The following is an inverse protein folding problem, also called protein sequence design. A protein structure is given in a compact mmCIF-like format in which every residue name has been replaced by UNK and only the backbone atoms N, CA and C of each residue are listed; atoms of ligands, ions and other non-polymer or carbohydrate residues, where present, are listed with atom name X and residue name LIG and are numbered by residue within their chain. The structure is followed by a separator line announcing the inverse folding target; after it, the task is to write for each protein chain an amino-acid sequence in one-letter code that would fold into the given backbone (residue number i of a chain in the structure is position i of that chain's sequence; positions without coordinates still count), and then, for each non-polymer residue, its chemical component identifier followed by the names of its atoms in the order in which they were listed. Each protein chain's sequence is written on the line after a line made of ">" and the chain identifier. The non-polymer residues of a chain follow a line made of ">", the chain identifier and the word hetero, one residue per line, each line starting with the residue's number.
data_IF_052252169495
#
_entry.id   IF_052252169495
#
_cell.length_a   1.000
_cell.length_b   1.000
_cell.length_c   1.000
_cell.angle_alpha   90.00
_cell.angle_beta   90.00
_cell.angle_gamma   90.00
#
_symmetry.space_group_name_H-M   'P 1'
#
loop_
_entity.id
_entity.type
_entity.pdbx_description
1 polymer ?
#
# COMPACT_ATOMS: atom_id res chain seq x y z
N UNK A 1 12.61 15.10 -14.92
CA UNK A 1 11.93 14.90 -13.68
C UNK A 1 10.58 14.50 -14.29
N UNK A 2 10.62 12.67 -14.27
CA UNK A 2 9.46 12.18 -14.83
C UNK A 2 8.51 11.84 -13.72
N UNK A 3 7.20 11.74 -14.04
CA UNK A 3 6.56 11.16 -13.09
C UNK A 3 6.48 9.79 -13.33
N UNK A 4 6.50 8.74 -12.37
CA UNK A 4 6.01 7.35 -12.62
C UNK A 4 4.98 7.30 -13.05
N UNK A 5 3.79 7.98 -13.05
CA UNK A 5 2.21 8.08 -13.84
C UNK A 5 2.15 7.82 -15.11
N UNK A 6 2.74 6.46 -15.87
CA UNK A 6 1.99 6.49 -17.29
C UNK A 6 3.01 6.09 -18.22
N UNK A 7 4.80 6.02 -18.00
CA UNK A 7 5.55 5.68 -19.04
C UNK A 7 6.72 5.64 -18.49
N UNK A 8 6.54 4.39 -17.53
CA UNK A 8 7.96 3.60 -17.38
C UNK A 8 8.25 2.69 -18.56
N UNK A 9 9.13 3.57 -19.01
CA UNK A 9 10.11 3.01 -20.49
C UNK A 9 11.05 1.28 -19.90
N UNK A 10 10.79 0.78 -18.72
CA UNK A 10 11.08 -0.03 -18.65
C UNK A 10 10.67 -1.44 -18.77
N UNK A 11 9.70 -1.37 -19.76
CA UNK A 11 9.51 -2.95 -20.19
C UNK A 11 10.06 -3.60 -20.29
N UNK A 12 11.53 -3.28 -20.87
CA UNK A 12 12.77 -4.25 -22.15
C UNK A 12 13.87 -4.38 -20.61
N UNK A 13 14.31 -3.36 -20.09
CA UNK A 13 15.33 -3.28 -19.31
C UNK A 13 14.98 -3.93 -17.66
N UNK A 14 15.25 -4.86 -17.68
CA UNK A 14 14.79 -5.97 -16.42
C UNK A 14 16.21 -5.28 -15.45
N UNK A 15 17.58 -4.98 -15.39
CA UNK A 15 17.73 -4.17 -14.68
C UNK A 15 17.50 -3.34 -13.87
N UNK A 16 17.03 -2.26 -14.92
CA UNK A 16 16.53 -0.77 -14.49
C UNK A 16 15.33 -0.99 -13.54
N UNK A 17 14.02 -1.52 -14.17
CA UNK A 17 13.24 -2.58 -13.89
C UNK A 17 13.52 -2.64 -12.08
N UNK A 18 14.20 -3.39 -12.07
CA UNK A 18 14.56 -4.13 -10.70
C UNK A 18 15.44 -3.19 -9.61
N UNK A 19 16.36 -2.05 -10.28
CA UNK A 19 16.49 -1.10 -9.26
C UNK A 19 15.24 -0.53 -8.91
N UNK A 20 14.53 0.26 -9.69
CA UNK A 20 13.69 0.92 -9.13
C UNK A 20 12.20 0.22 -8.19
N UNK A 21 12.20 -0.70 -8.26
CA UNK A 21 11.16 -1.94 -7.25
C UNK A 21 11.66 -2.24 -6.21
N UNK A 22 13.13 -2.49 -6.19
CA UNK A 22 14.12 -2.43 -4.95
C UNK A 22 13.80 -1.35 -3.99
N UNK A 23 14.51 -0.43 -5.02
CA UNK A 23 14.32 1.16 -3.85
C UNK A 23 12.79 1.25 -3.92
N UNK A 24 12.09 0.75 -4.17
CA UNK A 24 10.83 1.49 -4.05
C UNK A 24 9.72 0.17 -2.67
N UNK A 25 10.76 -0.59 -2.46
CA UNK A 25 10.51 -1.41 -1.23
C UNK A 25 11.53 -0.78 -0.40
N UNK A 26 12.63 -0.30 -0.55
CA UNK A 26 13.84 0.28 0.52
C UNK A 26 12.78 1.35 1.35
N UNK A 27 12.61 2.84 0.44
CA UNK A 27 11.37 3.76 0.68
C UNK A 27 10.19 2.79 1.58
N UNK A 28 9.41 2.39 0.99
CA UNK A 28 8.45 1.72 1.74
C UNK A 28 8.43 1.57 3.54
N UNK A 29 9.51 0.56 3.77
CA UNK A 29 10.68 0.44 4.72
C UNK A 29 10.76 1.27 5.94
N UNK A 30 11.95 2.49 4.87
CA UNK A 30 12.05 3.52 5.98
C UNK A 30 10.56 4.59 6.00
N UNK A 31 9.69 4.47 5.34
CA UNK A 31 8.10 5.25 5.92
C UNK A 31 7.56 4.32 7.21
N UNK A 32 7.80 2.77 6.65
CA UNK A 32 7.51 2.00 8.20
C UNK A 32 8.48 1.95 9.00
N UNK A 33 9.31 2.23 9.39
CA UNK A 33 10.26 2.19 10.48
C UNK A 33 9.40 3.53 11.34
N UNK A 34 8.77 4.56 10.90
CA UNK A 34 8.56 5.27 11.48
C UNK A 34 7.65 5.25 12.60
N UNK A 35 7.72 5.09 13.72
CA UNK A 35 6.61 3.88 15.21
C UNK A 35 5.57 5.16 15.39
N UNK A 36 4.70 4.57 15.80
CA UNK A 36 3.57 5.31 16.24
C UNK A 36 4.13 6.27 17.48
N UNK A 37 4.24 7.81 17.42
CA UNK A 37 4.00 8.57 18.71
C UNK A 37 3.37 8.07 20.31
N UNK A 38 3.63 8.14 20.98
CA UNK A 38 2.87 7.45 22.25
C UNK A 38 1.84 8.16 22.56
N UNK A 39 1.68 9.57 22.43
CA UNK A 39 0.43 10.04 22.79
C UNK A 39 -0.84 9.67 21.72
N UNK A 40 -0.74 9.06 20.72
CA UNK A 40 -1.25 8.60 19.28
C UNK A 40 -1.73 7.10 20.04
N UNK A 41 -1.01 6.35 20.31
CA UNK A 41 -0.80 5.10 20.85
C UNK A 41 -2.34 4.81 21.74
N UNK A 42 -2.65 6.13 22.76
CA UNK A 42 -3.56 5.57 23.56
C UNK A 42 -5.31 6.04 23.32
N UNK A 43 -5.07 6.31 21.76
CA UNK A 43 -6.87 6.50 21.18
C UNK A 43 -6.95 4.96 20.89
N UNK A 44 -8.14 4.58 21.68
CA UNK A 44 -8.75 3.46 22.21
C UNK A 44 -9.18 2.60 20.70
N UNK A 45 -8.93 3.81 19.72
CA UNK A 45 -9.90 2.99 18.57
C UNK A 45 -8.35 2.29 17.25
N UNK A 46 -8.70 1.25 17.00
CA UNK A 46 -7.81 0.31 16.28
C UNK A 46 -8.18 1.04 14.79
N UNK A 47 -6.77 1.23 14.09
CA UNK A 47 -7.21 1.72 12.91
C UNK A 47 -7.98 1.38 11.84
N UNK A 48 -7.79 -0.21 12.18
CA UNK A 48 -8.66 -0.83 11.37
C UNK A 48 -10.04 -0.68 11.22
N UNK A 49 -10.52 -0.49 12.43
CA UNK A 49 -11.87 0.04 13.04
C UNK A 49 -12.53 1.15 12.38
N UNK A 50 -11.23 2.17 12.45
CA UNK A 50 -12.08 3.67 12.12
C UNK A 50 -12.06 3.32 10.51
N UNK A 51 -11.28 2.72 10.12
CA UNK A 51 -11.18 2.39 8.38
C UNK A 51 -12.36 2.03 8.14
N UNK A 52 -13.04 0.56 8.62
CA UNK A 52 -14.19 -0.01 8.60
C UNK A 52 -15.24 1.40 8.31
N UNK A 53 -14.96 1.85 9.16
CA UNK A 53 -16.26 2.40 9.83
C UNK A 53 -16.16 3.99 8.51
N UNK A 54 -15.37 4.26 7.99
CA UNK A 54 -14.77 5.04 7.11
C UNK A 54 -15.42 4.55 5.48
N UNK A 55 -15.42 3.34 5.66
CA UNK A 55 -15.94 2.61 4.55
C UNK A 55 -17.34 2.15 3.74
N UNK A 56 -17.78 2.34 5.47
CA UNK A 56 -19.25 2.17 5.68
C UNK A 56 -19.81 3.82 5.50
N UNK A 57 -19.23 4.68 5.81
CA UNK A 57 -19.37 5.76 5.65
C UNK A 57 -19.52 6.06 3.63
N UNK A 58 -18.51 6.06 3.34
CA UNK A 58 -18.17 6.33 2.02
C UNK A 58 -19.23 5.11 0.93
N UNK A 59 -19.25 3.80 1.84
CA UNK A 59 -20.32 3.25 0.74
C UNK A 59 -21.74 3.77 0.49
N UNK A 60 -22.26 4.63 1.90
CA UNK A 60 -23.71 5.14 2.04
C UNK A 60 -23.81 6.78 1.17
N UNK A 61 -22.15 7.26 1.16
CA UNK A 61 -22.59 8.71 0.90
C UNK A 61 -21.86 8.85 -0.90
N UNK A 62 -21.11 7.94 -1.17
CA UNK A 62 -20.18 8.16 -2.75
C UNK A 62 -20.09 6.96 -3.30
N UNK A 63 -20.05 7.07 -4.13
CA UNK A 63 -19.47 6.27 -5.34
C UNK A 63 -18.59 5.28 -5.15
N UNK A 64 -18.49 4.37 -4.77
CA UNK A 64 -17.41 3.40 -4.55
C UNK A 64 -17.57 2.50 -5.35
N UNK A 65 -16.22 1.14 -5.51
CA UNK A 65 -16.25 -0.33 -5.88
C UNK A 65 -16.23 -1.32 -5.22
N UNK A 66 -16.98 -0.95 -3.57
CA UNK A 66 -16.67 -1.72 -3.08
C UNK A 66 -18.31 -1.75 -2.67
N UNK A 67 -18.84 -3.11 -2.16
CA UNK A 67 -20.48 -3.39 -1.87
C UNK A 67 -20.61 -3.91 -0.78
N UNK A 68 -22.23 -3.60 0.05
CA UNK A 68 -22.68 -4.00 1.45
C UNK A 68 -22.02 -5.34 1.87
N UNK A 69 -22.23 -6.44 0.93
CA UNK A 69 -21.34 -7.80 0.67
C UNK A 69 -20.21 -7.81 1.44
N UNK A 70 -19.27 -7.21 0.38
CA UNK A 70 -17.75 -7.32 0.65
C UNK A 70 -17.78 -6.34 1.98
N UNK A 71 -18.23 -5.50 2.44
CA UNK A 71 -18.09 -5.08 3.84
C UNK A 71 -18.12 -5.64 5.16
N UNK A 72 -19.74 -6.50 4.45
CA UNK A 72 -20.07 -7.09 6.00
C UNK A 72 -18.90 -8.25 6.40
N UNK A 73 -18.33 -8.94 4.85
CA UNK A 73 -17.80 -9.94 5.22
C UNK A 73 -16.07 -9.35 5.29
N UNK A 74 -15.81 -7.72 5.33
CA UNK A 74 -14.54 -7.22 5.83
C UNK A 74 -14.59 -7.33 7.41
N UNK A 75 -15.50 -6.86 8.04
CA UNK A 75 -16.11 -6.46 9.10
C UNK A 75 -15.94 -8.18 9.95
N UNK A 76 -16.62 -9.31 9.20
CA UNK A 76 -16.02 -10.50 10.03
C UNK A 76 -15.52 -11.47 10.10
N UNK A 77 -14.31 -10.59 9.23
CA UNK A 77 -13.16 -11.71 8.43
C UNK A 77 -11.75 -10.81 8.98
N UNK A 78 -11.90 -9.38 10.12
CA UNK A 78 -10.45 -8.93 10.03
C UNK A 78 -9.11 -9.99 10.79
N UNK A 79 -7.98 -9.25 9.81
CA UNK A 79 -6.84 -9.95 10.22
C UNK A 79 -6.49 -9.27 11.81
N UNK A 80 -5.72 -10.29 12.00
CA UNK A 80 -5.05 -10.08 13.77
C UNK A 80 -4.54 -8.74 13.31
N UNK A 81 -4.71 -8.15 14.39
CA UNK A 81 -4.15 -6.60 14.64
C UNK A 81 -2.35 -6.83 15.04
N UNK A 82 -1.47 -5.75 14.23
CA UNK A 82 -0.08 -5.87 14.18
C UNK A 82 0.15 -4.24 14.82
N UNK A 83 1.71 -3.97 15.53
CA UNK A 83 1.74 -2.70 15.60
C UNK A 83 1.37 -1.07 14.29
N UNK A 84 0.83 -0.58 14.49
CA UNK A 84 1.29 0.44 13.54
C UNK A 84 2.13 1.24 13.87
N UNK A 85 2.17 1.76 12.25
CA UNK A 85 3.94 2.35 12.01
C UNK A 85 2.82 3.52 10.78
N UNK A 86 4.01 4.68 10.69
CA UNK A 86 3.70 5.39 9.63
C UNK A 86 2.97 4.85 8.45
N UNK A 87 2.04 5.06 7.38
CA UNK A 87 1.38 4.46 6.35
C UNK A 87 1.70 5.81 5.48
N UNK A 88 1.42 5.59 4.05
CA UNK A 88 1.19 6.33 3.28
C UNK A 88 -0.19 6.09 3.03
N UNK A 89 -1.14 5.50 3.07
CA UNK A 89 -2.38 5.22 2.55
C UNK A 89 -2.78 4.73 0.94
N UNK A 90 -1.92 5.42 0.37
CA UNK A 90 -2.03 5.43 -1.18
C UNK A 90 -0.52 4.93 -1.82
N UNK A 91 0.06 3.56 -1.22
CA UNK A 91 1.43 3.87 -2.07
C UNK A 91 1.43 2.86 -2.85
N UNK A 92 1.54 3.40 -4.17
CA UNK A 92 1.52 2.44 -5.29
C UNK A 92 2.93 3.27 -5.90
N UNK A 93 2.83 2.37 -7.07
CA UNK A 93 4.14 2.71 -7.78
C UNK A 93 3.89 4.31 -8.73
N UNK A 94 2.35 4.39 -9.03
CA UNK A 94 2.25 5.55 -9.83
C UNK A 94 2.27 6.66 -8.88
N UNK A 95 2.56 6.93 -7.69
CA UNK A 95 2.63 7.70 -6.45
C UNK A 95 4.53 8.42 -6.09
N UNK A 96 5.25 7.96 -6.96
CA UNK A 96 6.22 7.73 -7.24
C UNK A 96 7.05 8.83 -8.15
N UNK A 97 7.90 9.74 -7.70
CA UNK A 97 9.11 10.12 -9.28
C UNK A 97 9.93 9.58 -9.49
N UNK A 98 10.59 9.41 -10.15
CA UNK A 98 11.49 8.70 -10.98
C UNK A 98 12.89 9.90 -11.26
N UNK A 99 13.82 9.26 -11.14
CA UNK A 99 15.20 10.22 -12.21
C UNK A 99 16.33 9.42 -12.35
N UNK A 100 16.97 8.82 -13.38
CA UNK A 100 17.73 7.95 -13.30
C UNK A 100 17.82 6.51 -12.78
N UNK A 101 16.65 6.01 -12.43
CA UNK A 101 16.45 4.64 -12.38
C UNK A 101 16.64 4.95 -10.98
N UNK A 102 16.19 6.15 -9.97
CA UNK A 102 16.10 6.06 -8.33
C UNK A 102 14.34 6.83 -8.61
N UNK A 103 13.90 6.37 -7.62
CA UNK A 103 12.84 7.32 -6.60
C UNK A 103 13.25 8.81 -5.88
N UNK A 104 12.85 9.63 -6.42
CA UNK A 104 13.18 10.90 -5.72
C UNK A 104 12.25 11.59 -4.92
N UNK A 105 11.39 11.02 -4.94
CA UNK A 105 10.18 11.39 -4.55
C UNK A 105 8.55 10.52 -3.99
N UNK A 106 8.04 11.02 -2.89
CA UNK A 106 7.07 10.46 -2.96
C UNK A 106 5.66 11.39 -3.19
N UNK A 107 4.73 11.28 -3.29
CA UNK A 107 3.58 12.36 -3.67
C UNK A 107 2.29 11.63 -3.56
N UNK A 108 1.44 12.28 -3.04
CA UNK A 108 -0.13 11.97 -2.69
C UNK A 108 -0.52 11.39 -1.41
N UNK A 109 0.10 12.18 -0.28
CA UNK A 109 -0.10 11.73 0.76
C UNK A 109 -1.47 12.02 1.73
N UNK A 110 -2.36 12.17 0.74
CA UNK A 110 -3.92 12.48 1.17
C UNK A 110 -4.40 11.26 2.48
N UNK A 111 -3.88 10.22 2.26
CA UNK A 111 -4.35 8.94 2.98
C UNK A 111 -3.10 8.44 4.07
N UNK A 112 -2.17 9.49 4.28
CA UNK A 112 -1.33 9.22 5.45
C UNK A 112 -1.74 9.51 6.95
N UNK A 113 -1.14 8.56 7.86
CA UNK A 113 -1.97 7.86 8.61
C UNK A 113 -0.79 7.31 9.79
N UNK A 114 -1.09 7.22 11.07
CA UNK A 114 -0.45 5.37 11.34
C UNK A 114 -1.76 4.18 11.51
N UNK A 115 -1.13 3.68 10.84
CA UNK A 115 -1.88 2.25 10.38
C UNK A 115 -1.43 0.96 10.12
N UNK A 116 -2.50 0.00 10.24
CA UNK A 116 -1.41 -1.36 9.48
C UNK A 116 -0.49 -1.18 8.17
N UNK A 117 0.59 -1.50 8.47
CA UNK A 117 1.79 -1.74 7.05
C UNK A 117 1.32 -2.35 6.33
N UNK A 118 0.17 -3.40 6.32
CA UNK A 118 0.39 -4.38 5.36
C UNK A 118 -0.91 -4.09 3.96
N UNK A 119 -1.93 -3.01 4.71
CA UNK A 119 -2.65 -1.42 3.61
C UNK A 119 -1.26 -1.32 2.43
N UNK A 120 -0.25 -0.54 2.90
CA UNK A 120 0.94 -0.08 1.76
C UNK A 120 1.20 -1.27 1.04
N UNK A 121 1.68 -2.14 1.76
CA UNK A 121 2.20 -3.54 1.04
C UNK A 121 1.35 -4.42 0.02
N UNK A 122 0.13 -4.16 0.24
CA UNK A 122 -0.93 -4.31 -0.59
C UNK A 122 -1.26 -3.77 -1.67
N UNK A 123 -0.90 -2.34 -1.82
CA UNK A 123 -1.56 -1.42 -2.54
C UNK A 123 0.11 -1.45 -3.29
N UNK A 124 1.54 -1.50 -2.73
CA UNK A 124 2.42 -1.40 -3.43
C UNK A 124 2.90 -2.62 -4.65
N UNK A 125 2.33 -3.66 -4.04
CA UNK A 125 2.68 -5.15 -4.71
C UNK A 125 1.60 -5.20 -6.01
N UNK A 126 0.52 -4.14 -6.13
CA UNK A 126 -0.57 -4.24 -7.18
C UNK A 126 -0.10 -4.04 -8.55
N UNK A 127 -0.87 -5.03 -9.72
CA UNK A 127 -0.61 -5.52 -10.30
C UNK A 127 -0.69 -3.74 -11.45
N UNK A 128 0.41 -3.15 -12.53
CA UNK A 128 0.03 -2.07 -13.20
C UNK A 128 0.90 -2.71 -14.62
N UNK A 129 0.77 -1.65 -15.32
CA UNK A 129 0.66 -1.62 -17.14
C UNK A 129 2.07 -2.28 -16.90
N UNK A 130 3.29 -1.61 -16.19
CA UNK A 130 4.46 -1.60 -16.61
C UNK A 130 5.71 -2.02 -15.34
N UNK A 131 4.50 -2.71 -13.74
CA UNK A 131 5.44 -2.86 -12.76
C UNK A 131 4.31 -4.26 -12.29
N UNK A 132 5.20 -5.25 -11.24
CA UNK A 132 4.18 -6.03 -10.55
C UNK A 132 3.63 -7.04 -10.99
N UNK A 133 3.58 -7.22 -12.68
CA UNK A 133 2.85 -8.35 -12.86
C UNK A 133 3.64 -9.70 -13.05
N UNK A 134 4.82 -9.49 -12.93
CA UNK A 134 5.83 -11.02 -12.68
C UNK A 134 5.90 -11.14 -10.91
N UNK A 135 6.09 -12.50 -10.69
CA UNK A 135 6.22 -12.96 -8.93
C UNK A 135 7.64 -12.47 -9.14
N UNK A 136 8.73 -12.55 -9.88
CA UNK A 136 10.16 -11.81 -9.65
C UNK A 136 9.99 -9.95 -9.21
N UNK A 137 8.98 -9.65 -9.37
CA UNK A 137 9.17 -7.67 -9.19
C UNK A 137 8.47 -7.96 -7.99
N UNK A 138 7.34 -8.76 -6.96
CA UNK A 138 7.27 -8.88 -5.73
C UNK A 138 8.48 -9.19 -5.22
N UNK A 139 9.63 -10.34 -5.90
CA UNK A 139 10.38 -10.69 -4.54
C UNK A 139 11.49 -9.58 -4.67
N UNK A 140 11.85 -9.25 -5.88
CA UNK A 140 13.00 -7.91 -5.47
C UNK A 140 12.28 -6.63 -4.86
N UNK A 141 10.89 -6.63 -4.58
CA UNK A 141 10.25 -5.40 -3.52
C UNK A 141 10.51 -6.19 -2.09
N UNK A 142 10.25 -7.41 -1.83
CA UNK A 142 10.01 -7.98 -0.51
C UNK A 142 11.74 -8.31 0.18
N UNK A 143 11.99 -8.15 -0.90
CA UNK A 143 13.66 -8.62 -0.36
C UNK A 143 14.49 -6.81 0.27
N UNK A 144 13.69 -5.84 -0.37
CA UNK A 144 14.60 -4.69 -0.20
C UNK A 144 13.78 -3.94 0.83
N UNK A 145 12.51 -4.10 0.96
CA UNK A 145 11.50 -3.81 2.11
C UNK A 145 11.98 -4.74 3.23
N UNK A 146 12.43 -5.91 3.25
CA UNK A 146 12.86 -6.77 4.21
C UNK A 146 12.11 -8.06 4.89
N UNK A 147 10.80 -8.02 4.29
CA UNK A 147 9.91 -9.47 4.66
C UNK A 147 9.88 -10.45 3.92
N UNK A 148 9.49 -11.14 3.80
CA UNK A 148 8.92 -12.61 2.85
C UNK A 148 8.09 -12.40 1.21
N UNK A 149 6.91 -12.07 2.48
CA UNK A 149 6.11 -11.39 1.60
C UNK A 149 4.41 -11.12 2.83
N UNK A 150 3.64 -10.64 2.27
CA UNK A 150 2.29 -10.73 3.15
C UNK A 150 1.59 -11.91 2.40
N UNK A 151 0.41 -12.14 2.97
CA UNK A 151 -0.08 -13.59 2.68
C UNK A 151 -0.98 -13.10 0.98
N UNK A 152 -1.70 -14.16 0.61
CA UNK A 152 -2.35 -14.25 -0.31
C UNK A 152 -4.13 -13.46 0.85
N UNK A 153 -3.97 -13.93 1.82
CA UNK A 153 -5.79 -13.36 2.39
C UNK A 153 -5.11 -11.98 2.81
N UNK A 154 -4.09 -11.34 3.08
CA UNK A 154 -3.96 -10.04 3.59
C UNK A 154 -3.90 -9.29 2.29
N UNK A 155 -3.56 -9.90 1.07
CA UNK A 155 -3.73 -8.89 -0.44
C UNK A 155 -5.30 -8.59 -0.57
N UNK A 156 -5.96 -9.90 -0.60
CA UNK A 156 -7.22 -9.85 -0.79
C UNK A 156 -8.16 -9.28 0.37
N UNK A 157 -7.55 -8.72 1.40
CA UNK A 157 -8.42 -8.25 2.80
C UNK A 157 -8.15 -6.40 2.19
N UNK A 158 -7.10 -6.45 2.03
CA UNK A 158 -6.81 -4.97 1.75
C UNK A 158 -6.79 -4.04 0.65
N UNK A 159 -6.04 -4.87 -0.54
CA UNK A 159 -6.20 -4.45 -2.08
C UNK A 159 -7.36 -4.47 -2.81
N UNK A 160 -8.06 -6.04 -2.75
CA UNK A 160 -9.48 -6.37 -2.76
C UNK A 160 -10.46 -6.31 -2.14
N UNK A 161 -10.29 -5.95 -1.07
CA UNK A 161 -11.26 -5.75 0.08
C UNK A 161 -11.51 -4.22 0.27
N UNK A 162 -10.75 -3.76 1.10
CA UNK A 162 -11.31 -2.52 2.01
C UNK A 162 -10.43 -1.03 0.83
N UNK A 163 -9.40 -0.96 0.13
CA UNK A 163 -9.17 -0.55 -0.73
C UNK A 163 -10.54 -0.03 -1.48
N UNK A 164 -10.97 -0.80 -1.65
CA UNK A 164 -12.56 -0.76 -2.53
C UNK A 164 -13.35 0.50 -2.29
N UNK A 165 -13.42 1.00 -1.21
CA UNK A 165 -13.84 1.69 -0.47
C UNK A 165 -13.56 3.23 -0.51
N UNK A 166 -12.03 3.56 -1.13
CA UNK A 166 -11.72 4.51 -1.01
C UNK A 166 -11.22 5.55 -2.36
#
# INVERSE_FOLDING_TARGET
>A
MEFACGNFYFEHDVAKRKKVISHFGEILREIHSTLCPEPLITTRESWLMSKLEEAEYNLRNYKVDGTKELLHKLKSSTPKEIPNTLIHGDFTIDNVMVNDNKIVGVIDWGGAAFGDPRYDLALAIRPKQNAFKEETDKQWFFEAYGLRSISYEEFEYFENGLYQFF
#
